data_IF_727848396755
#
_entry.id   IF_727848396755
#
_cell.length_a   1.000
_cell.length_b   1.000
_cell.length_c   1.000
_cell.angle_alpha   90.00
_cell.angle_beta   90.00
_cell.angle_gamma   90.00
#
_symmetry.space_group_name_H-M   'P 1'
#
loop_
_entity.id
_entity.type
_entity.pdbx_description
1 polymer ?
#
# COMPACT_ATOMS: atom_id res chain seq x y z
N UNK A 1 -83.80 17.95 -45.45
CA UNK A 1 -83.15 18.51 -43.93
C UNK A 1 -83.60 17.06 -42.99
N UNK A 2 -82.08 15.61 -42.94
CA UNK A 2 -80.76 16.23 -42.39
C UNK A 2 -79.96 14.98 -42.92
N UNK A 3 -79.24 15.76 -43.88
CA UNK A 3 -77.59 15.72 -43.54
C UNK A 3 -77.06 14.50 -42.83
N UNK A 4 -75.85 14.06 -43.55
CA UNK A 4 -75.09 12.68 -43.92
C UNK A 4 -73.58 13.19 -43.63
N UNK A 5 -73.22 13.41 -42.34
CA UNK A 5 -71.76 13.92 -41.95
C UNK A 5 -70.98 13.25 -41.41
N UNK A 6 -69.98 12.85 -42.35
CA UNK A 6 -69.16 11.65 -42.23
C UNK A 6 -68.32 12.23 -40.87
N UNK A 7 -67.93 11.01 -40.49
CA UNK A 7 -66.84 10.91 -38.76
C UNK A 7 -65.16 11.41 -40.20
N UNK A 8 -64.46 12.18 -39.70
CA UNK A 8 -63.11 12.27 -39.72
C UNK A 8 -62.34 11.30 -38.95
N UNK A 9 -61.52 10.08 -40.01
CA UNK A 9 -60.70 9.38 -39.39
C UNK A 9 -59.61 9.67 -38.68
N UNK A 10 -58.70 9.34 -37.87
CA UNK A 10 -57.46 9.68 -37.50
C UNK A 10 -56.49 9.61 -38.36
N UNK A 11 -55.51 10.36 -38.71
CA UNK A 11 -54.49 10.53 -39.16
C UNK A 11 -53.61 10.14 -38.67
N UNK A 12 -52.82 8.70 -38.77
CA UNK A 12 -51.85 8.13 -38.95
C UNK A 12 -50.47 8.73 -39.76
N UNK A 13 -49.80 9.33 -38.30
CA UNK A 13 -48.87 9.94 -38.38
C UNK A 13 -47.21 9.29 -37.95
N UNK A 14 -47.41 7.58 -37.89
CA UNK A 14 -46.24 7.27 -37.59
C UNK A 14 -45.14 7.56 -38.22
N UNK A 15 -44.52 8.25 -37.81
CA UNK A 15 -43.06 9.12 -37.99
C UNK A 15 -42.21 8.35 -37.43
N UNK A 16 -41.59 7.40 -37.35
CA UNK A 16 -40.30 6.24 -36.75
C UNK A 16 -39.89 7.19 -36.44
N UNK A 17 -38.92 7.55 -35.57
CA UNK A 17 -37.48 8.01 -35.85
C UNK A 17 -36.41 6.84 -35.15
N UNK A 18 -36.53 5.30 -35.16
CA UNK A 18 -36.25 4.63 -34.16
C UNK A 18 -34.93 3.96 -34.67
N UNK A 19 -34.50 3.73 -36.15
CA UNK A 19 -33.01 3.40 -35.88
C UNK A 19 -31.73 3.56 -35.74
N UNK A 20 -31.72 5.26 -35.46
CA UNK A 20 -30.59 6.56 -35.87
C UNK A 20 -30.30 6.54 -33.74
N UNK A 21 -31.09 6.59 -32.97
CA UNK A 21 -31.49 6.83 -32.04
C UNK A 21 -30.84 5.34 -31.33
N UNK A 22 -31.20 4.02 -31.45
CA UNK A 22 -30.48 3.00 -30.90
C UNK A 22 -28.97 3.10 -31.31
N UNK A 23 -28.80 3.52 -32.32
CA UNK A 23 -27.42 3.32 -32.98
C UNK A 23 -26.12 4.19 -32.57
N UNK A 24 -26.85 5.52 -31.95
CA UNK A 24 -26.37 6.55 -31.27
C UNK A 24 -26.15 6.54 -29.85
N UNK A 25 -27.06 4.98 -28.74
CA UNK A 25 -26.73 5.13 -27.46
C UNK A 25 -26.03 3.70 -27.65
N UNK A 26 -26.17 2.70 -28.67
CA UNK A 26 -25.02 2.39 -28.39
C UNK A 26 -23.71 2.37 -28.60
N UNK A 27 -23.30 3.31 -29.79
CA UNK A 27 -22.07 4.28 -29.67
C UNK A 27 -21.37 4.98 -28.47
N UNK A 28 -22.39 5.39 -27.57
CA UNK A 28 -22.06 6.19 -26.48
C UNK A 28 -21.81 5.01 -25.50
N UNK A 29 -22.52 3.79 -25.39
CA UNK A 29 -22.73 2.79 -24.43
C UNK A 29 -20.95 2.26 -24.92
N UNK A 30 -20.85 1.63 -26.05
CA UNK A 30 -19.24 1.19 -26.19
C UNK A 30 -17.77 2.31 -25.80
N UNK A 31 -18.23 3.68 -26.57
CA UNK A 31 -17.63 4.65 -25.89
C UNK A 31 -17.67 4.58 -24.58
N UNK A 32 -18.48 4.30 -23.41
CA UNK A 32 -18.22 4.07 -22.02
C UNK A 32 -17.65 3.16 -21.41
N UNK A 33 -18.08 2.09 -22.32
CA UNK A 33 -17.05 0.12 -22.15
C UNK A 33 -15.85 0.72 -22.22
N UNK A 34 -15.63 1.40 -23.69
CA UNK A 34 -14.01 1.29 -23.65
C UNK A 34 -13.01 2.84 -23.08
N UNK A 35 -13.66 3.31 -22.34
CA UNK A 35 -13.61 4.36 -21.40
C UNK A 35 -13.05 4.11 -20.37
N UNK A 36 -13.55 3.19 -19.90
CA UNK A 36 -13.91 2.35 -18.38
C UNK A 36 -12.84 0.96 -18.58
N UNK A 37 -12.94 0.44 -19.41
CA UNK A 37 -11.50 -0.64 -20.18
C UNK A 37 -10.11 0.33 -20.18
N UNK A 38 -10.11 1.34 -20.85
CA UNK A 38 -8.83 2.18 -21.13
C UNK A 38 -8.72 2.82 -19.35
N UNK A 39 -9.76 3.49 -18.60
CA UNK A 39 -9.34 3.88 -17.22
C UNK A 39 -8.65 2.85 -16.31
N UNK A 40 -9.60 1.45 -16.46
CA UNK A 40 -8.91 0.57 -15.43
C UNK A 40 -7.50 -0.04 -16.10
N UNK A 41 -7.18 -0.06 -17.02
CA UNK A 41 -5.69 -0.07 -17.61
C UNK A 41 -4.74 0.67 -17.03
N UNK A 42 -4.90 1.80 -16.93
CA UNK A 42 -4.28 2.69 -16.32
C UNK A 42 -3.72 2.90 -15.31
N UNK A 43 -5.49 2.75 -14.41
CA UNK A 43 -5.38 2.59 -13.17
C UNK A 43 -4.09 1.53 -12.56
N UNK A 44 -4.39 0.62 -13.50
CA UNK A 44 -3.77 -1.18 -13.13
C UNK A 44 -2.41 -0.93 -13.16
N UNK A 45 -1.95 -0.43 -14.28
CA UNK A 45 -0.48 0.22 -14.63
C UNK A 45 0.23 1.28 -13.20
N UNK A 46 -0.58 2.16 -12.98
CA UNK A 46 0.20 3.11 -11.93
C UNK A 46 0.04 2.48 -10.91
N UNK A 47 -0.86 1.17 -10.08
CA UNK A 47 -0.48 0.20 -8.62
C UNK A 47 0.60 -0.24 -9.44
N UNK A 48 0.88 -0.84 -10.36
CA UNK A 48 2.24 -1.73 -10.47
C UNK A 48 3.06 -1.38 -10.57
N UNK A 49 3.62 -0.02 -11.19
CA UNK A 49 4.29 1.26 -10.41
C UNK A 49 5.21 1.61 -9.91
N UNK A 50 3.32 1.23 -8.70
CA UNK A 50 4.29 1.85 -7.02
C UNK A 50 4.54 0.44 -6.27
N UNK A 51 3.87 -0.48 -6.76
CA UNK A 51 4.59 -1.69 -6.23
C UNK A 51 5.45 -2.27 -6.53
N UNK A 52 6.70 -1.72 -7.58
CA UNK A 52 7.39 -1.95 -8.76
C UNK A 52 8.76 -1.37 -7.78
N UNK A 53 8.28 -0.17 -7.63
CA UNK A 53 9.26 1.23 -7.14
C UNK A 53 9.15 0.71 -5.34
N UNK A 54 7.90 0.29 -4.77
CA UNK A 54 8.19 -0.71 -3.26
C UNK A 54 8.89 -1.86 -3.12
N UNK A 55 9.56 -2.39 -3.98
CA UNK A 55 10.49 -3.64 -4.41
C UNK A 55 11.65 -3.36 -4.43
N UNK A 56 12.00 -1.98 -5.16
CA UNK A 56 13.05 -1.47 -5.56
C UNK A 56 13.73 -0.41 -4.05
N UNK A 57 12.98 -0.28 -3.35
CA UNK A 57 12.83 0.94 -2.13
C UNK A 57 13.28 0.34 -1.31
N UNK A 58 12.83 -1.16 -0.98
CA UNK A 58 12.56 -1.97 0.32
C UNK A 58 14.27 -2.71 0.86
N UNK A 59 14.89 -3.01 0.28
CA UNK A 59 16.36 -2.97 0.50
C UNK A 59 17.67 -1.98 1.19
N UNK A 60 16.94 -0.90 0.41
CA UNK A 60 17.78 0.22 0.93
C UNK A 60 16.99 1.45 2.45
N UNK A 61 16.12 0.18 2.70
CA UNK A 61 15.45 0.89 3.73
C UNK A 61 16.69 0.77 4.94
N UNK A 62 16.82 1.99 5.49
CA UNK A 62 18.14 1.86 6.55
C UNK A 62 17.01 1.18 8.17
N UNK A 63 17.77 -0.30 8.67
CA UNK A 63 17.33 -0.87 10.05
C UNK A 63 18.87 -0.61 10.91
N UNK A 64 18.00 -0.35 12.23
CA UNK A 64 18.80 -0.47 13.37
C UNK A 64 18.59 -2.16 13.86
N UNK A 65 19.92 -2.37 14.17
CA UNK A 65 19.77 -3.69 15.05
C UNK A 65 20.07 -3.46 16.30
N UNK A 66 19.14 -4.82 16.92
CA UNK A 66 18.97 -4.87 18.00
C UNK A 66 20.04 -3.96 19.19
N UNK A 67 21.19 -3.77 19.17
CA UNK A 67 22.53 -3.52 19.44
C UNK A 67 22.64 -1.86 19.29
N UNK A 68 22.25 -1.84 17.82
CA UNK A 68 21.63 -0.03 17.81
C UNK A 68 20.77 0.42 18.74
N UNK A 69 19.41 -0.26 18.27
CA UNK A 69 18.10 -0.02 19.22
C UNK A 69 18.66 -0.29 20.51
N UNK A 70 19.16 -0.66 21.31
CA UNK A 70 19.20 -1.11 22.86
C UNK A 70 20.27 0.43 23.23
N UNK A 71 21.28 0.79 22.13
CA UNK A 71 22.18 2.01 22.99
C UNK A 71 20.94 3.04 22.65
N UNK A 72 20.45 3.27 21.85
CA UNK A 72 19.17 4.32 21.19
C UNK A 72 18.68 4.68 22.56
N UNK A 73 18.20 3.36 22.22
CA UNK A 73 16.74 3.29 24.03
C UNK A 73 17.41 2.47 25.05
N UNK A 74 17.93 3.32 25.79
CA UNK A 74 18.79 2.22 27.21
C UNK A 74 17.16 1.79 28.43
N UNK A 75 18.08 0.80 28.63
CA UNK A 75 16.62 0.39 29.77
C UNK A 75 15.27 -0.36 29.44
N UNK A 76 14.85 0.29 27.88
CA UNK A 76 13.96 -0.68 27.79
C UNK A 76 14.02 -1.68 27.74
N UNK A 77 13.04 -2.59 27.82
CA UNK A 77 12.77 -4.18 27.65
C UNK A 77 11.94 -4.29 25.88
N UNK A 78 11.81 -5.80 25.55
CA UNK A 78 11.65 -5.59 24.22
C UNK A 78 9.90 -5.29 23.89
N UNK A 79 8.83 -5.45 24.82
CA UNK A 79 8.03 -4.85 24.60
C UNK A 79 7.43 -3.21 24.62
N UNK A 80 8.37 -2.71 25.34
CA UNK A 80 8.72 -1.06 25.61
C UNK A 80 9.38 -0.33 24.69
N UNK A 81 10.37 -1.12 23.98
CA UNK A 81 11.41 -0.71 23.18
C UNK A 81 10.26 -1.24 21.34
N UNK A 82 9.70 -1.58 21.59
CA UNK A 82 8.55 -2.03 20.70
C UNK A 82 7.46 -0.85 20.73
N UNK A 83 6.63 -0.44 22.11
CA UNK A 83 5.53 0.35 21.91
C UNK A 83 6.34 1.55 21.45
N UNK A 84 7.81 1.95 21.67
CA UNK A 84 8.68 3.15 21.29
C UNK A 84 8.89 3.33 19.33
N UNK A 85 9.33 2.43 18.85
CA UNK A 85 9.27 2.07 17.89
C UNK A 85 7.93 2.55 16.91
N UNK A 86 6.88 1.66 17.39
CA UNK A 86 5.32 2.41 16.88
C UNK A 86 5.31 3.43 16.96
N UNK A 87 4.97 3.84 17.99
CA UNK A 87 4.95 5.15 18.24
C UNK A 87 5.59 6.25 17.40
N UNK A 88 7.09 5.95 17.48
CA UNK A 88 8.00 6.65 16.02
C UNK A 88 7.52 6.82 14.87
N UNK A 89 6.96 5.31 13.98
CA UNK A 89 6.54 5.04 12.99
C UNK A 89 5.01 5.86 13.03
N UNK A 90 4.15 5.33 13.38
CA UNK A 90 3.02 5.90 13.57
C UNK A 90 2.78 8.17 13.82
N UNK A 91 3.72 8.04 14.46
CA UNK A 91 3.85 10.20 14.51
C UNK A 91 4.66 9.97 12.68
N UNK A 92 5.36 9.38 11.96
CA UNK A 92 6.09 9.52 10.98
C UNK A 92 5.23 10.19 10.15
N UNK A 93 4.21 8.51 10.08
CA UNK A 93 3.46 8.20 9.09
C UNK A 93 2.22 9.23 8.57
N UNK A 94 1.98 9.68 10.19
CA UNK A 94 0.84 10.77 10.29
C UNK A 94 1.16 12.07 9.64
N UNK A 95 2.81 12.71 10.02
CA UNK A 95 3.49 13.96 9.28
C UNK A 95 3.32 13.53 7.66
N UNK A 96 3.45 12.63 7.06
CA UNK A 96 3.32 12.14 5.68
C UNK A 96 1.78 12.41 5.38
N UNK A 97 1.01 11.41 5.74
CA UNK A 97 -0.25 11.96 5.99
C UNK A 97 -1.01 13.36 5.94
N UNK A 98 -0.65 14.17 6.57
CA UNK A 98 -0.70 15.79 6.87
C UNK A 98 -0.41 16.29 5.72
N UNK A 99 0.95 16.07 5.42
CA UNK A 99 1.64 17.01 4.13
C UNK A 99 0.46 16.77 3.10
N UNK A 100 0.25 15.43 2.52
CA UNK A 100 -0.09 15.49 1.52
C UNK A 100 -1.88 16.08 1.32
N UNK A 101 -2.17 15.63 3.01
CA UNK A 101 -3.68 16.16 3.17
C UNK A 101 -3.80 17.58 3.03
N UNK A 102 -2.71 18.27 3.46
CA UNK A 102 -2.26 20.16 3.43
C UNK A 102 -2.44 19.88 1.90
N UNK A 103 -1.98 19.27 1.04
CA UNK A 103 -1.53 19.72 -0.57
C UNK A 103 -2.90 19.66 -1.52
N UNK A 104 -3.51 19.03 -0.71
CA UNK A 104 -5.24 18.01 -0.99
C UNK A 104 -5.89 19.70 -1.40
N UNK A 105 -6.05 20.12 -0.33
CA UNK A 105 -6.90 21.96 -0.13
C UNK A 105 -6.15 23.09 -0.76
N UNK A 106 -4.92 22.62 -1.59
CA UNK A 106 -4.82 23.83 -2.76
C UNK A 106 -5.54 24.10 -3.85
N UNK A 107 -5.95 25.39 -4.75
CA UNK A 107 -6.68 25.32 -5.44
C UNK A 107 -6.48 24.57 -6.71
N UNK A 108 -4.83 24.65 -7.01
CA UNK A 108 -4.34 23.91 -7.66
C UNK A 108 -2.94 22.85 -7.67
N UNK A 109 -3.19 21.80 -6.88
CA UNK A 109 -2.21 20.98 -6.18
C UNK A 109 -1.69 20.25 -7.29
N UNK A 110 0.11 20.78 -7.13
CA UNK A 110 0.97 20.90 -7.80
C UNK A 110 1.36 19.34 -8.09
N UNK A 111 1.23 18.51 -9.05
CA UNK A 111 1.31 17.30 -9.35
C UNK A 111 0.80 16.23 -8.22
N UNK A 112 -0.66 15.86 -8.16
CA UNK A 112 -1.31 14.96 -7.24
C UNK A 112 -0.79 13.58 -7.44
N UNK A 113 -0.87 12.98 -8.71
CA UNK A 113 -0.55 11.96 -8.86
C UNK A 113 1.16 11.52 -8.22
N UNK A 114 1.76 12.16 -8.32
CA UNK A 114 3.35 12.04 -8.13
C UNK A 114 3.09 11.96 -6.39
N UNK A 115 2.32 13.02 -6.15
CA UNK A 115 2.80 14.02 -4.36
C UNK A 115 2.13 12.05 -3.73
N UNK A 116 0.85 11.64 -3.96
CA UNK A 116 0.27 10.62 -3.90
C UNK A 116 1.31 9.26 -4.02
N UNK A 117 2.24 9.47 -4.76
CA UNK A 117 2.82 8.04 -5.23
C UNK A 117 4.05 8.62 -3.95
N UNK A 118 5.15 9.39 -3.81
CA UNK A 118 5.50 9.67 -3.02
C UNK A 118 5.05 9.32 -1.57
N UNK A 119 3.55 9.74 -1.42
CA UNK A 119 3.10 9.33 -0.20
C UNK A 119 3.05 8.04 0.20
N UNK A 120 2.71 7.40 -0.73
CA UNK A 120 2.53 5.73 -0.48
C UNK A 120 3.77 5.14 -0.39
N UNK A 121 4.78 5.35 -0.91
CA UNK A 121 6.42 4.99 -1.19
C UNK A 121 6.67 5.59 0.09
N UNK A 122 6.80 6.68 0.62
CA UNK A 122 7.55 6.96 2.01
C UNK A 122 6.57 6.16 3.22
N UNK A 123 5.38 6.13 3.15
CA UNK A 123 4.65 5.64 4.06
C UNK A 123 5.17 4.10 4.11
N UNK A 124 5.56 3.35 2.87
CA UNK A 124 5.79 2.03 2.73
C UNK A 124 7.56 1.61 3.32
N UNK A 125 8.20 3.00 3.25
CA UNK A 125 9.55 2.75 3.62
C UNK A 125 9.38 3.20 5.50
N UNK A 126 8.51 3.48 5.68
CA UNK A 126 8.42 3.77 6.91
C UNK A 126 7.91 2.34 7.85
N UNK A 127 6.95 2.07 7.36
CA UNK A 127 6.73 0.74 7.74
C UNK A 127 7.29 -0.75 7.75
N UNK A 128 8.01 -0.23 6.12
CA UNK A 128 9.25 -1.88 6.29
C UNK A 128 10.10 -1.91 6.76
N UNK A 129 10.74 -0.27 7.50
CA UNK A 129 11.64 -0.11 8.93
C UNK A 129 11.34 -0.76 10.21
N UNK A 130 9.84 -0.05 10.56
CA UNK A 130 9.23 -0.50 11.40
C UNK A 130 9.46 -2.25 12.03
N UNK A 131 8.42 -2.76 10.22
CA UNK A 131 8.69 -4.56 10.28
C UNK A 131 9.76 -4.86 10.55
N UNK A 132 11.06 -4.20 9.86
CA UNK A 132 12.24 -4.71 10.07
C UNK A 132 13.15 -4.51 11.45
N UNK A 133 12.79 -3.65 12.15
CA UNK A 133 13.51 -3.31 14.09
C UNK A 133 12.27 -4.48 14.40
N UNK A 134 11.38 -4.51 14.14
CA UNK A 134 10.32 -5.43 15.17
C UNK A 134 10.84 -6.79 15.20
N UNK A 135 11.30 -7.25 14.08
CA UNK A 135 12.10 -8.39 13.92
C UNK A 135 13.31 -8.74 14.52
N UNK A 136 13.94 -7.74 15.08
CA UNK A 136 14.94 -7.44 15.70
C UNK A 136 15.08 -7.59 16.71
N UNK A 137 13.63 -6.48 17.45
CA UNK A 137 13.45 -6.36 19.19
C UNK A 137 12.44 -7.78 19.47
N UNK A 138 12.17 -8.98 18.64
CA UNK A 138 11.67 -9.49 18.76
C UNK A 138 12.66 -11.15 18.52
N UNK A 139 14.18 -10.73 18.68
CA UNK A 139 14.73 -11.58 18.67
C UNK A 139 14.13 -12.56 16.97
N UNK A 140 13.48 -12.60 15.70
CA UNK A 140 12.87 -13.37 14.74
C UNK A 140 13.56 -12.61 13.47
N UNK A 141 14.66 -12.21 13.39
CA UNK A 141 15.73 -11.73 12.21
C UNK A 141 15.20 -12.98 11.01
N UNK A 142 15.20 -12.61 9.87
CA UNK A 142 14.87 -13.64 8.73
C UNK A 142 16.58 -13.82 8.68
N UNK A 143 16.62 -15.00 8.30
CA UNK A 143 17.95 -15.44 7.80
C UNK A 143 18.27 -14.75 6.26
N UNK A 144 19.82 -15.54 6.13
CA UNK A 144 19.88 -14.56 4.80
C UNK A 144 20.54 -13.36 4.67
N UNK A 145 20.91 -12.57 3.73
CA UNK A 145 21.41 -11.31 2.90
C UNK A 145 20.28 -10.68 3.34
N UNK A 146 21.18 -8.81 3.02
CA UNK A 146 19.79 -7.95 2.75
C UNK A 146 18.70 -7.97 1.79
N UNK A 147 18.80 -8.52 0.50
CA UNK A 147 17.82 -8.78 -0.24
C UNK A 147 16.79 -10.02 0.29
N UNK A 148 17.11 -10.94 0.95
CA UNK A 148 16.50 -12.23 1.43
C UNK A 148 15.36 -11.26 2.36
N UNK A 149 15.77 -10.71 3.74
CA UNK A 149 15.82 -10.19 4.64
C UNK A 149 14.65 -9.17 4.37
N UNK A 150 14.37 -8.35 3.10
CA UNK A 150 13.77 -7.23 2.42
C UNK A 150 12.54 -7.58 1.85
N UNK A 151 13.03 -9.01 1.65
CA UNK A 151 11.56 -9.83 0.97
C UNK A 151 10.70 -10.70 2.02
N UNK A 152 11.30 -10.77 3.12
CA UNK A 152 10.79 -11.10 4.28
C UNK A 152 9.72 -9.84 4.57
N UNK A 153 10.49 -8.99 5.06
CA UNK A 153 9.48 -7.49 5.50
C UNK A 153 8.79 -7.11 4.60
N UNK A 154 8.91 -7.60 3.41
CA UNK A 154 7.97 -6.68 2.37
C UNK A 154 6.76 -8.69 2.24
N UNK A 155 6.99 -9.47 2.40
CA UNK A 155 5.86 -10.47 2.63
C UNK A 155 4.91 -9.93 4.01
N UNK A 156 5.75 -9.73 5.07
CA UNK A 156 4.89 -9.35 6.13
C UNK A 156 4.22 -8.26 5.85
N UNK A 157 4.47 -7.23 4.91
CA UNK A 157 4.26 -5.94 5.09
C UNK A 157 3.26 -5.99 3.91
N UNK A 158 2.80 -7.01 3.01
CA UNK A 158 2.12 -7.02 2.17
C UNK A 158 0.35 -8.23 2.80
N UNK A 159 0.67 -8.66 4.27
CA UNK A 159 -0.32 -9.09 4.46
C UNK A 159 -0.74 -10.60 4.25
N UNK A 160 -0.20 -11.04 3.38
CA UNK A 160 -0.07 -12.16 2.78
C UNK A 160 0.99 -13.48 4.39
N UNK A 161 0.11 -14.27 4.46
CA UNK A 161 0.83 -14.84 5.81
C UNK A 161 1.06 -16.07 5.12
N UNK A 162 1.84 -16.00 4.36
CA UNK A 162 2.69 -16.87 3.00
C UNK A 162 3.98 -17.56 3.23
N UNK A 163 5.09 -16.95 3.83
CA UNK A 163 6.40 -17.30 4.18
C UNK A 163 6.40 -17.21 6.02
N UNK A 164 6.40 -18.39 6.65
CA UNK A 164 6.68 -19.56 7.66
C UNK A 164 8.44 -18.60 7.68
N UNK A 165 8.58 -17.90 8.06
CA UNK A 165 10.34 -17.52 8.46
C UNK A 165 11.65 -18.70 8.97
N UNK A 166 10.77 -19.51 9.64
CA UNK A 166 11.50 -20.94 9.96
C UNK A 166 11.27 -21.80 8.79
N UNK A 167 11.01 -21.84 7.35
CA UNK A 167 10.93 -22.84 6.45
C UNK A 167 11.64 -22.16 5.29
N UNK A 168 12.85 -23.02 4.78
CA UNK A 168 14.01 -22.36 4.18
C UNK A 168 13.40 -22.92 3.02
N UNK A 169 12.85 -23.22 2.54
CA UNK A 169 12.35 -24.29 1.28
C UNK A 169 12.33 -23.82 -0.35
N UNK A 170 12.12 -22.26 -0.09
CA UNK A 170 11.81 -21.95 -1.45
C UNK A 170 12.55 -19.95 -1.76
N UNK A 171 13.84 -19.47 -0.60
CA UNK A 171 14.24 -18.65 -0.86
C UNK A 171 15.43 -18.52 -0.75
N UNK A 172 16.13 -19.84 -1.91
CA UNK A 172 17.52 -20.27 -2.71
C UNK A 172 17.63 -19.81 -3.55
N UNK A 173 18.39 -18.52 -4.12
CA UNK A 173 19.52 -18.02 -4.54
C UNK A 173 18.75 -17.22 -6.44
N UNK A 174 17.51 -16.92 -6.38
CA UNK A 174 17.01 -16.28 -7.75
C UNK A 174 15.96 -15.59 -7.11
N UNK A 175 15.95 -13.98 -7.38
CA UNK A 175 14.23 -13.52 -7.65
C UNK A 175 14.47 -13.21 -8.89
N UNK A 176 13.55 -14.71 -9.20
CA UNK A 176 13.28 -14.74 -10.23
C UNK A 176 11.98 -14.03 -10.62
N UNK A 177 11.82 -13.51 -11.75
CA UNK A 177 10.88 -12.82 -12.34
C UNK A 177 9.50 -13.23 -11.66
N UNK A 178 8.74 -14.19 -11.40
CA UNK A 178 7.62 -14.77 -10.95
C UNK A 178 7.52 -14.60 -9.24
N UNK A 179 8.93 -14.42 -8.78
CA UNK A 179 8.91 -14.07 -6.95
C UNK A 179 8.47 -12.35 -7.51
N UNK A 180 9.03 -11.88 -8.04
CA UNK A 180 8.90 -10.08 -7.99
C UNK A 180 7.51 -9.98 -8.52
N UNK A 181 6.74 -10.92 -9.27
CA UNK A 181 5.23 -10.65 -9.87
C UNK A 181 4.33 -11.21 -9.24
N UNK A 182 4.65 -12.47 -7.90
CA UNK A 182 3.80 -12.50 -6.91
C UNK A 182 4.22 -10.97 -5.67
N UNK A 183 4.82 -11.14 -5.34
CA UNK A 183 5.18 -9.49 -4.50
C UNK A 183 4.59 -8.26 -5.00
N UNK A 184 4.37 -8.32 -6.43
CA UNK A 184 3.70 -7.39 -7.18
C UNK A 184 2.30 -7.59 -6.63
N UNK A 185 1.56 -8.44 -7.51
CA UNK A 185 0.38 -9.05 -6.69
C UNK A 185 -0.11 -8.71 -5.36
N UNK A 186 0.08 -9.07 -4.24
CA UNK A 186 0.51 -9.35 -3.22
C UNK A 186 0.27 -7.71 -2.48
N UNK A 187 1.14 -6.21 -3.52
CA UNK A 187 1.09 -4.96 -3.17
C UNK A 187 0.37 -4.65 -3.76
N UNK A 188 -0.22 -5.01 -4.82
CA UNK A 188 -1.29 -4.21 -5.44
C UNK A 188 -2.49 -4.89 -4.73
N UNK A 189 -3.13 -5.82 -4.45
CA UNK A 189 -3.96 -6.65 -3.47
C UNK A 189 -4.48 -6.18 -2.37
N UNK A 190 -3.49 -5.76 -1.22
CA UNK A 190 -3.18 -5.02 -0.17
C UNK A 190 -3.68 -3.34 -0.54
N UNK A 191 -3.18 -2.89 -1.62
CA UNK A 191 -3.06 -1.39 -2.03
C UNK A 191 -4.92 -1.26 -2.07
N UNK A 192 -5.37 -1.80 -3.17
CA UNK A 192 -6.53 -2.31 -3.47
C UNK A 192 -7.68 -2.47 -2.25
N UNK A 193 -7.30 -3.53 -1.67
CA UNK A 193 -7.91 -3.81 -0.02
C UNK A 193 -8.11 -2.39 0.69
N UNK A 194 -6.79 -1.73 0.53
CA UNK A 194 -6.70 -0.54 2.00
C UNK A 194 -7.65 0.54 0.49
N UNK A 195 -7.53 0.40 -0.60
CA UNK A 195 -8.18 1.61 -1.12
C UNK A 195 -10.07 2.25 -0.94
N UNK A 196 -10.64 1.22 -0.18
CA UNK A 196 -12.12 1.66 0.25
C UNK A 196 -11.86 2.58 1.56
N UNK A 197 -10.30 2.77 2.37
CA UNK A 197 -10.18 3.49 3.32
C UNK A 197 -9.81 5.14 2.71
N UNK A 198 -9.15 4.73 1.43
CA UNK A 198 -8.43 6.32 0.73
C UNK A 198 -9.46 7.07 -0.07
N UNK A 199 -11.05 6.70 -0.03
CA UNK A 199 -11.73 7.34 -0.97
C UNK A 199 -12.28 8.70 0.24
N UNK A 200 -11.66 9.11 1.06
CA UNK A 200 -11.54 10.47 0.98
C UNK A 200 -10.43 11.14 1.11
N UNK A 201 -9.86 10.93 -0.11
CA UNK A 201 -8.48 11.74 -0.24
C UNK A 201 -8.72 13.41 -0.10
N UNK A 202 -9.82 13.62 -0.08
CA UNK A 202 -10.50 15.50 -0.03
C UNK A 202 -10.28 16.08 1.48
N UNK A 203 -9.92 15.22 2.40
CA UNK A 203 -10.24 15.40 3.92
C UNK A 203 -8.85 15.83 4.55
N UNK A 204 -8.62 17.13 4.58
CA UNK A 204 -7.13 17.76 4.83
C UNK A 204 -6.42 17.53 6.59
N UNK A 205 -5.51 18.03 5.92
CA UNK A 205 -4.38 16.73 6.96
C UNK A 205 -4.43 16.64 7.99
N UNK A 206 -5.24 17.03 9.12
CA UNK A 206 -5.49 16.30 10.23
C UNK A 206 -6.04 15.00 10.08
N UNK A 207 -7.14 14.68 8.92
CA UNK A 207 -7.60 13.16 8.65
C UNK A 207 -6.64 12.98 8.03
N UNK A 208 -5.49 12.97 6.95
CA UNK A 208 -4.99 12.37 6.41
C UNK A 208 -3.56 11.77 7.38
N UNK A 209 -3.52 12.96 8.64
CA UNK A 209 -2.19 12.29 9.99
C UNK A 209 -3.04 11.12 11.20
N UNK A 210 -4.33 11.43 10.78
CA UNK A 210 -5.22 10.11 11.99
C UNK A 210 -5.01 9.02 10.97
N UNK A 211 -5.60 8.88 10.32
CA UNK A 211 -5.56 7.63 8.88
C UNK A 211 -4.57 6.82 9.19
N UNK A 212 -3.63 7.89 9.01
CA UNK A 212 -1.95 6.96 8.36
C UNK A 212 -1.39 6.23 10.05
N UNK A 213 -1.70 7.43 11.02
CA UNK A 213 -1.07 7.10 12.45
C UNK A 213 -2.16 5.87 12.63
N UNK A 214 -3.53 5.65 12.61
CA UNK A 214 -4.51 4.62 12.84
C UNK A 214 -3.76 3.08 12.27
N UNK A 215 -3.66 3.33 10.62
CA UNK A 215 -3.26 1.89 9.99
C UNK A 215 -1.74 1.70 10.35
N UNK A 216 -1.37 2.33 10.33
CA UNK A 216 0.25 1.96 10.97
C UNK A 216 0.40 1.19 12.26
N UNK A 217 -0.63 1.78 13.17
CA UNK A 217 -0.62 1.33 14.38
C UNK A 217 -1.25 -0.11 14.63
N UNK A 218 -2.60 -0.31 13.16
CA UNK A 218 -2.94 -1.88 13.08
C UNK A 218 -2.10 -2.74 12.49
N UNK A 219 -0.91 -2.22 11.50
CA UNK A 219 -0.48 -2.95 11.11
C UNK A 219 0.73 -3.73 12.16
N UNK A 220 1.34 -2.72 12.97
CA UNK A 220 2.44 -3.02 14.07
C UNK A 220 1.64 -4.18 14.74
N UNK A 221 0.08 -3.95 15.37
CA UNK A 221 -0.10 -4.76 16.41
C UNK A 221 -0.31 -6.50 15.58
N UNK A 222 -0.79 -6.43 14.01
CA UNK A 222 -0.65 -7.56 13.98
C UNK A 222 0.81 -8.55 13.63
N UNK A 223 1.76 -7.19 13.59
CA UNK A 223 3.02 -8.05 13.14
C UNK A 223 3.32 -8.16 14.75
N UNK A 224 3.40 -7.56 15.81
CA UNK A 224 3.71 -7.97 17.27
C UNK A 224 2.81 -9.84 17.46
N UNK A 225 1.54 -9.08 17.08
CA UNK A 225 1.14 -10.49 17.76
C UNK A 225 1.77 -11.82 16.97
N UNK A 226 1.63 -11.54 15.96
CA UNK A 226 3.33 -12.80 14.82
C UNK A 226 4.04 -12.80 15.58
N UNK A 227 4.82 -12.13 15.51
CA UNK A 227 6.65 -12.45 16.32
C UNK A 227 6.40 -12.27 17.76
N UNK A 228 5.33 -12.33 18.25
CA UNK A 228 5.23 -12.51 19.80
C UNK A 228 5.47 -14.32 20.23
N UNK A 229 4.92 -14.61 19.15
CA UNK A 229 4.26 -16.43 19.22
C UNK A 229 5.98 -17.04 18.57
N UNK A 230 6.75 -16.26 18.33
CA UNK A 230 7.87 -17.03 17.91
C UNK A 230 9.01 -16.05 18.38
N UNK A 231 9.11 -15.56 19.68
CA UNK A 231 9.93 -14.38 20.05
C UNK A 231 11.00 -15.35 20.57
N UNK A 232 12.29 -14.84 20.61
CA UNK A 232 13.44 -15.16 21.49
C UNK A 232 13.91 -14.50 22.27
N UNK A 233 13.61 -14.87 23.80
CA UNK A 233 14.05 -14.40 24.75
C UNK A 233 15.45 -13.85 24.51
N UNK A 234 16.05 -12.16 24.76
CA UNK A 234 17.21 -11.37 24.60
C UNK A 234 18.59 -12.14 24.90
N UNK A 235 18.13 -12.84 26.28
CA UNK A 235 19.24 -13.73 26.74
C UNK A 235 19.43 -15.01 26.11
N UNK A 236 18.47 -15.83 25.26
CA UNK A 236 19.15 -16.82 24.69
C UNK A 236 19.04 -16.24 23.19
N UNK A 237 19.42 -15.12 22.79
CA UNK A 237 19.51 -14.70 21.57
C UNK A 237 21.00 -15.17 20.93
N UNK A 238 21.24 -16.13 20.38
CA UNK A 238 22.52 -16.27 19.30
C UNK A 238 23.50 -14.74 19.12
N UNK A 239 24.09 -14.98 19.20
CA UNK A 239 25.11 -13.68 18.80
C UNK A 239 24.95 -13.13 17.27
N UNK A 240 23.86 -12.39 16.93
CA UNK A 240 23.82 -12.56 14.97
C UNK A 240 24.90 -11.23 14.87
N UNK A 241 25.00 -11.70 13.69
CA UNK A 241 26.50 -10.70 12.93
C UNK A 241 25.41 -9.28 12.77
N UNK A 242 26.46 -8.02 12.79
CA UNK A 242 25.81 -6.93 12.57
C UNK A 242 25.21 -6.85 10.93
N UNK A 243 23.85 -6.12 10.62
CA UNK A 243 23.41 -6.19 9.71
C UNK A 243 24.03 -5.96 8.70
N UNK A 244 24.22 -6.12 7.07
CA UNK A 244 24.53 -5.07 5.78
C UNK A 244 23.74 -4.31 5.81
N UNK A 245 24.90 -2.86 5.78
CA UNK A 245 24.53 -1.56 5.35
C UNK A 245 23.76 -1.94 3.33
N UNK A 246 22.77 -1.39 3.46
CA UNK A 246 22.69 -0.67 2.15
C UNK A 246 23.39 0.12 1.32
N UNK A 247 23.95 -0.29 -0.14
CA UNK A 247 25.08 0.84 -0.86
C UNK A 247 24.28 2.05 -0.87
N UNK A 248 23.16 2.26 -0.68
CA UNK A 248 22.39 3.55 -1.12
C UNK A 248 21.23 3.67 -0.56
N UNK A 249 21.14 3.67 1.49
CA UNK A 249 20.54 3.92 1.86
C UNK A 249 19.34 5.25 1.61
N UNK A 250 17.90 4.58 1.66
CA UNK A 250 16.87 5.87 1.78
C UNK A 250 17.31 7.04 3.03
N UNK A 251 17.58 7.95 2.84
CA UNK A 251 17.23 8.72 3.67
C UNK A 251 15.62 9.19 4.32
N UNK A 252 15.42 8.29 5.40
CA UNK A 252 14.04 8.87 6.30
C UNK A 252 14.51 9.71 7.66
N UNK A 253 13.77 10.50 7.63
CA UNK A 253 13.90 11.84 8.46
C UNK A 253 13.81 10.89 9.55
N UNK A 254 14.91 11.43 10.53
CA UNK A 254 15.55 10.98 11.90
C UNK A 254 14.55 11.39 13.12
#
# INVERSE_FOLDING_TARGET
>A
MADRADLPAPTDTTRTPAPVARRRAAAVRDRAREGVRKGGSRARAGLAYLADRIIEIAPRVPVRDLAALRRQFPGLGPEELADKLVAGAASATATVGAGVGAAAMLPVPPAMPTELAAEITGVAAIELKLIAELHEVYGVRPPGNLKDRSTAYLNSWSGERGIDARKPSTVSGALNSQMKQQLRQQIMKRTIRDLPNLMPFLVGAAVGAVMNRRDTRKLAERIRKDLRRMQVPWDELPQLPALETPANPLQLEK
#
